data_IF_182687839812
#
_entry.id   IF_182687839812
#
_cell.length_a   1.000
_cell.length_b   1.000
_cell.length_c   1.000
_cell.angle_alpha   90.00
_cell.angle_beta   90.00
_cell.angle_gamma   90.00
#
_symmetry.space_group_name_H-M   'P 1'
#
loop_
_entity.id
_entity.type
_entity.pdbx_description
1 polymer ?
#
# COMPACT_ATOMS: atom_id res chain seq x y z
N UNK A 1 -6.14 2.26 -41.79
CA UNK A 1 -4.91 1.28 -41.98
C UNK A 1 -4.75 0.46 -41.91
N UNK A 2 -3.73 -0.33 -42.18
CA UNK A 2 -4.18 -1.98 -43.10
C UNK A 2 -2.39 -2.05 -42.30
N UNK A 3 -2.68 -3.71 -41.89
CA UNK A 3 -1.57 -4.50 -41.40
C UNK A 3 -0.04 -4.04 -42.36
N UNK A 4 -0.21 -3.83 -43.43
CA UNK A 4 0.93 -4.18 -44.14
C UNK A 4 1.76 -2.39 -43.72
N UNK A 5 0.59 -1.25 -43.69
CA UNK A 5 1.29 -0.09 -43.43
C UNK A 5 1.54 0.03 -41.84
N UNK A 6 1.14 -1.06 -40.70
CA UNK A 6 1.76 -1.08 -39.86
C UNK A 6 3.20 -1.56 -39.32
N UNK A 7 3.03 -2.87 -40.38
CA UNK A 7 4.52 -3.59 -40.85
C UNK A 7 5.52 -2.70 -41.05
N UNK A 8 5.57 -2.35 -42.16
CA UNK A 8 6.13 -1.15 -42.92
C UNK A 8 6.90 -0.04 -41.57
N UNK A 9 5.89 0.31 -41.21
CA UNK A 9 5.75 1.41 -40.02
C UNK A 9 6.61 1.08 -38.77
N UNK A 10 6.81 0.38 -38.39
CA UNK A 10 7.44 -0.44 -37.14
C UNK A 10 8.56 -0.66 -37.48
N UNK A 11 8.76 -1.55 -38.54
CA UNK A 11 9.87 -2.11 -39.04
C UNK A 11 11.15 -0.75 -39.50
N UNK A 12 10.78 0.45 -39.55
CA UNK A 12 11.08 1.32 -40.23
C UNK A 12 11.92 2.47 -38.80
N UNK A 13 10.68 2.37 -37.71
CA UNK A 13 11.11 2.85 -36.66
C UNK A 13 12.06 2.08 -35.84
N UNK A 14 11.94 0.66 -35.83
CA UNK A 14 13.21 -0.49 -35.45
C UNK A 14 14.54 0.05 -36.22
N UNK A 15 14.52 0.59 -37.22
CA UNK A 15 15.40 0.25 -38.14
C UNK A 15 16.51 -0.96 -38.72
N UNK A 16 15.19 -1.74 -38.80
CA UNK A 16 15.81 -2.68 -39.95
C UNK A 16 15.69 -2.79 -41.02
N UNK A 17 16.37 -4.22 -41.51
CA UNK A 17 15.87 -3.67 -43.18
C UNK A 17 14.47 -5.36 -43.23
N UNK A 18 14.46 -5.63 -44.65
CA UNK A 18 13.55 -6.51 -44.54
C UNK A 18 13.67 -8.07 -44.62
N UNK A 19 15.26 -8.16 -44.78
CA UNK A 19 15.80 -9.42 -44.20
C UNK A 19 16.54 -9.41 -43.04
N UNK A 20 16.47 -8.09 -42.36
CA UNK A 20 16.43 -8.47 -40.64
C UNK A 20 15.49 -8.60 -40.16
N UNK A 21 14.15 -8.25 -40.25
CA UNK A 21 13.11 -8.58 -39.63
C UNK A 21 12.71 -9.90 -40.17
N UNK A 22 12.84 -10.77 -41.47
CA UNK A 22 12.75 -11.59 -41.63
C UNK A 22 13.52 -12.62 -41.11
N UNK A 23 15.14 -12.66 -40.52
CA UNK A 23 15.68 -13.54 -39.72
C UNK A 23 15.31 -13.31 -38.20
N UNK A 24 14.91 -12.65 -38.12
CA UNK A 24 13.98 -12.32 -36.43
C UNK A 24 12.82 -12.97 -36.13
N UNK A 25 12.38 -13.32 -37.13
CA UNK A 25 11.02 -13.83 -37.41
C UNK A 25 10.80 -14.93 -37.93
N UNK A 26 11.87 -15.88 -38.30
CA UNK A 26 11.92 -17.14 -38.75
C UNK A 26 11.20 -17.38 -40.30
N UNK A 27 10.99 -15.94 -40.45
CA UNK A 27 10.59 -16.15 -42.32
C UNK A 27 11.37 -15.74 -43.07
N UNK A 28 11.11 -15.33 -44.34
CA UNK A 28 11.76 -15.51 -45.95
C UNK A 28 11.58 -13.83 -46.03
N UNK A 29 12.26 -13.37 -46.38
CA UNK A 29 12.47 -12.10 -46.95
C UNK A 29 11.29 -11.50 -47.96
N UNK A 30 11.19 -12.36 -48.59
CA UNK A 30 10.28 -12.35 -49.81
C UNK A 30 8.58 -11.96 -48.85
N UNK A 31 8.56 -13.01 -47.80
CA UNK A 31 7.26 -12.95 -46.82
C UNK A 31 7.34 -11.43 -46.26
N UNK A 32 7.96 -11.07 -45.70
CA UNK A 32 7.89 -9.64 -45.26
C UNK A 32 7.64 -8.46 -46.13
N UNK A 33 8.29 -8.17 -47.46
CA UNK A 33 8.58 -8.04 -48.47
C UNK A 33 6.62 -7.66 -49.13
N UNK A 34 6.11 -9.36 -48.96
CA UNK A 34 4.56 -9.35 -49.36
C UNK A 34 3.90 -8.68 -48.34
N UNK A 35 4.49 -9.04 -47.36
CA UNK A 35 3.33 -8.06 -46.09
C UNK A 35 3.19 -6.70 -46.30
N UNK A 36 4.47 -6.13 -46.31
CA UNK A 36 4.17 -4.62 -46.79
C UNK A 36 3.83 -4.12 -47.45
N UNK A 37 3.32 -4.90 -49.03
CA UNK A 37 2.76 -4.53 -49.84
C UNK A 37 1.52 -4.58 -50.22
N UNK A 38 0.84 -5.22 -49.21
CA UNK A 38 -0.66 -5.58 -49.13
C UNK A 38 -1.20 -7.18 -49.07
N UNK A 39 -0.06 -7.65 -48.79
CA UNK A 39 -0.08 -9.18 -48.62
C UNK A 39 -0.47 -9.27 -46.95
N UNK A 40 -1.47 -10.35 -46.23
CA UNK A 40 -1.75 -10.36 -45.03
C UNK A 40 -0.71 -11.46 -44.12
N UNK A 41 0.09 -11.42 -43.41
CA UNK A 41 0.89 -12.56 -42.74
C UNK A 41 -0.59 -13.62 -42.30
N UNK A 42 0.30 -14.67 -41.90
CA UNK A 42 -0.88 -15.77 -41.53
C UNK A 42 -0.75 -15.56 -39.87
N UNK A 43 -2.59 -15.95 -39.87
CA UNK A 43 -3.15 -15.48 -37.81
C UNK A 43 -2.12 -15.93 -37.02
N UNK A 44 -1.01 -17.48 -37.31
CA UNK A 44 -0.04 -17.51 -36.37
C UNK A 44 1.20 -16.94 -36.44
N UNK A 45 1.67 -15.81 -37.52
CA UNK A 45 2.17 -15.11 -37.16
C UNK A 45 2.21 -13.40 -36.56
N UNK A 46 0.64 -13.48 -36.42
CA UNK A 46 0.10 -11.95 -35.87
C UNK A 46 0.63 -12.00 -34.48
N UNK A 47 1.08 -13.06 -33.81
CA UNK A 47 1.36 -13.02 -32.54
C UNK A 47 2.63 -12.77 -32.06
N UNK A 48 3.92 -13.17 -32.74
CA UNK A 48 4.98 -13.35 -32.73
C UNK A 48 5.27 -11.66 -33.48
N UNK A 49 4.94 -11.39 -34.35
CA UNK A 49 5.34 -9.83 -34.96
C UNK A 49 4.19 -8.57 -33.96
N UNK A 50 3.71 -8.86 -33.38
CA UNK A 50 3.27 -7.87 -32.51
C UNK A 50 4.24 -8.30 -31.29
N UNK A 51 4.51 -8.88 -30.44
CA UNK A 51 5.56 -9.73 -29.29
C UNK A 51 6.93 -8.81 -29.73
N UNK A 52 7.48 -9.14 -31.08
CA UNK A 52 9.09 -8.14 -31.64
C UNK A 52 8.88 -7.03 -31.59
N UNK A 53 7.89 -6.43 -32.05
CA UNK A 53 7.86 -5.06 -31.98
C UNK A 53 7.15 -4.14 -30.75
N UNK A 54 6.96 -5.42 -29.46
CA UNK A 54 6.68 -4.62 -28.26
C UNK A 54 5.04 -3.96 -28.64
N UNK A 55 4.25 -4.24 -28.94
CA UNK A 55 2.79 -3.83 -29.42
C UNK A 55 1.56 -4.73 -29.44
N UNK A 56 0.74 -4.80 -29.19
CA UNK A 56 -0.71 -5.28 -29.22
C UNK A 56 -1.13 -5.51 -30.68
N UNK A 57 -1.78 -7.17 -30.71
CA UNK A 57 -1.75 -7.54 -32.00
C UNK A 57 -2.93 -6.68 -32.44
N UNK A 58 -3.81 -5.86 -32.09
CA UNK A 58 -4.67 -4.54 -32.14
C UNK A 58 -4.27 -3.80 -33.02
N UNK A 59 -3.69 -3.21 -32.36
CA UNK A 59 -1.87 -2.35 -32.98
C UNK A 59 -1.68 -2.60 -33.97
N UNK A 60 -0.90 -3.92 -34.09
CA UNK A 60 -0.68 -4.45 -35.60
C UNK A 60 -1.43 -4.38 -36.96
N UNK A 61 -2.94 -4.72 -36.33
CA UNK A 61 -3.79 -4.46 -37.17
C UNK A 61 -4.61 -3.39 -37.29
N UNK A 62 -3.85 -2.52 -37.16
CA UNK A 62 -4.15 -1.38 -37.10
C UNK A 62 -5.65 -0.80 -36.83
N UNK A 63 -5.93 -1.39 -35.92
CA UNK A 63 -7.02 -1.03 -35.04
C UNK A 63 -6.67 -0.05 -34.27
N UNK A 64 -6.95 1.30 -34.63
CA UNK A 64 -6.97 2.39 -33.60
C UNK A 64 -7.45 2.01 -32.39
N UNK A 65 -7.17 1.47 -31.53
CA UNK A 65 -7.20 1.60 -29.96
C UNK A 65 -7.45 2.86 -29.91
N UNK A 66 -6.70 3.84 -30.30
CA UNK A 66 -6.42 5.07 -29.57
C UNK A 66 -7.77 5.87 -29.83
N UNK A 67 -9.03 5.29 -30.78
CA UNK A 67 -10.14 5.90 -30.88
C UNK A 67 -11.18 5.40 -29.69
N UNK A 68 -11.20 4.38 -29.53
CA UNK A 68 -12.36 3.67 -28.52
C UNK A 68 -11.58 4.23 -26.85
N UNK A 69 -10.39 4.64 -26.70
CA UNK A 69 -9.96 4.94 -25.41
C UNK A 69 -10.22 6.49 -25.32
N UNK A 70 -9.62 6.73 -26.51
CA UNK A 70 -10.43 8.76 -26.95
C UNK A 70 -11.82 8.65 -26.50
N UNK A 71 -12.48 8.18 -27.11
CA UNK A 71 -14.34 7.63 -26.71
C UNK A 71 -14.58 7.83 -25.54
N UNK A 72 -14.03 6.63 -24.82
CA UNK A 72 -14.55 6.50 -23.40
C UNK A 72 -13.97 7.49 -22.43
N UNK A 73 -12.85 7.95 -22.70
CA UNK A 73 -12.44 9.63 -22.22
C UNK A 73 -12.97 10.68 -22.29
N UNK A 74 -13.68 10.55 -23.27
CA UNK A 74 -14.58 11.72 -23.53
C UNK A 74 -15.90 11.44 -23.17
N UNK A 75 -16.60 9.90 -23.13
CA UNK A 75 -17.69 9.97 -22.10
C UNK A 75 -17.58 10.01 -20.60
N UNK A 76 -16.24 9.46 -19.92
CA UNK A 76 -16.30 9.83 -18.64
C UNK A 76 -15.88 11.48 -18.22
N UNK A 77 -15.27 12.49 -19.10
CA UNK A 77 -15.54 13.30 -19.08
C UNK A 77 -16.95 14.46 -19.08
N UNK A 78 -17.63 13.88 -20.03
CA UNK A 78 -19.07 14.22 -20.52
C UNK A 78 -20.01 13.80 -18.96
N UNK A 79 -19.38 12.60 -18.38
CA UNK A 79 -20.29 12.03 -17.26
C UNK A 79 -19.91 12.82 -16.04
N UNK A 80 -18.46 13.77 -15.95
CA UNK A 80 -18.44 14.62 -14.57
C UNK A 80 -19.05 15.79 -15.12
N UNK A 81 -19.45 16.25 -16.25
CA UNK A 81 -20.21 17.45 -16.20
C UNK A 81 -21.80 17.57 -15.74
N UNK A 82 -22.20 16.14 -15.59
CA UNK A 82 -23.26 16.21 -15.80
C UNK A 82 -23.68 15.73 -14.23
N UNK A 83 -24.47 17.14 -13.61
CA UNK A 83 -24.49 17.40 -11.80
C UNK A 83 -25.40 16.75 -11.72
N UNK A 84 -26.80 16.58 -12.20
CA UNK A 84 -27.93 15.31 -11.81
C UNK A 84 -27.97 14.11 -12.33
N UNK A 85 -28.06 13.62 -10.72
CA UNK A 85 -27.80 12.17 -10.82
C UNK A 85 -28.68 10.98 -11.96
N UNK A 86 -29.85 11.48 -11.80
CA UNK A 86 -30.47 10.61 -12.71
C UNK A 86 -29.79 10.59 -14.72
N UNK A 87 -30.11 11.97 -14.48
CA UNK A 87 -29.29 11.88 -16.14
C UNK A 87 -28.12 11.60 -16.16
N UNK A 88 -26.81 11.06 -15.21
CA UNK A 88 -25.92 10.61 -15.33
C UNK A 88 -26.40 9.37 -15.07
N UNK A 89 -27.45 8.76 -14.32
CA UNK A 89 -27.31 7.25 -14.73
C UNK A 89 -27.67 6.80 -15.81
N UNK A 90 -28.99 7.60 -16.28
CA UNK A 90 -29.34 7.09 -17.61
C UNK A 90 -28.17 7.26 -18.32
N UNK A 91 -27.49 7.95 -18.35
CA UNK A 91 -26.48 8.27 -19.56
C UNK A 91 -25.40 7.23 -19.71
N UNK A 92 -24.73 6.56 -18.21
CA UNK A 92 -24.35 5.80 -18.17
C UNK A 92 -25.13 4.29 -18.43
N UNK A 93 -26.33 3.73 -18.48
CA UNK A 93 -27.52 2.85 -18.89
C UNK A 93 -27.26 3.05 -20.39
N UNK A 94 -27.28 4.20 -21.05
CA UNK A 94 -27.04 3.74 -22.67
C UNK A 94 -25.61 3.79 -23.15
N UNK A 95 -24.66 3.81 -22.42
CA UNK A 95 -23.44 3.44 -22.75
C UNK A 95 -23.13 2.06 -22.42
N UNK A 96 -23.59 1.68 -21.09
CA UNK A 96 -23.73 -0.06 -20.56
C UNK A 96 -24.60 -0.91 -21.71
N UNK A 97 -25.46 -0.47 -22.43
CA UNK A 97 -26.49 -1.13 -23.64
C UNK A 97 -25.83 -1.31 -24.38
N UNK A 98 -24.44 -0.37 -25.31
CA UNK A 98 -23.86 -0.55 -26.20
C UNK A 98 -22.50 -1.39 -26.01
N UNK A 99 -22.37 -1.69 -24.50
CA UNK A 99 -20.92 -2.02 -24.32
C UNK A 99 -21.09 -2.72 -23.09
N UNK A 100 -21.75 -4.13 -23.09
CA UNK A 100 -23.11 -4.30 -22.17
C UNK A 100 -21.36 -5.28 -21.19
N UNK A 101 -20.17 -5.76 -21.93
CA UNK A 101 -19.10 -6.59 -21.30
C UNK A 101 -17.57 -5.67 -20.92
N UNK A 102 -18.09 -4.55 -20.94
CA UNK A 102 -16.95 -3.48 -20.79
C UNK A 102 -17.02 -3.12 -19.12
N UNK A 103 -16.08 -4.05 -18.49
CA UNK A 103 -16.08 -3.95 -16.89
C UNK A 103 -15.72 -2.38 -16.49
N UNK A 104 -15.18 -2.04 -17.05
CA UNK A 104 -15.65 -0.37 -16.47
C UNK A 104 -16.37 0.41 -16.78
N UNK A 105 -17.76 0.42 -17.81
CA UNK A 105 -18.44 0.75 -17.75
C UNK A 105 -19.22 0.14 -16.80
N UNK A 106 -19.59 -1.00 -16.62
CA UNK A 106 -20.00 -2.43 -15.71
C UNK A 106 -19.83 -1.56 -14.16
N UNK A 107 -18.81 -1.48 -13.82
CA UNK A 107 -17.99 -0.69 -12.51
C UNK A 107 -18.55 0.87 -12.27
N UNK A 108 -18.67 1.83 -12.91
CA UNK A 108 -19.05 2.75 -13.11
C UNK A 108 -20.76 2.80 -12.72
N UNK A 109 -21.54 2.17 -13.19
CA UNK A 109 -22.76 1.70 -13.16
C UNK A 109 -23.28 1.58 -11.95
N UNK A 110 -21.96 0.39 -11.73
CA UNK A 110 -22.20 -0.05 -10.00
C UNK A 110 -22.13 1.51 -9.17
N UNK A 111 -21.86 1.51 -9.25
CA UNK A 111 -21.20 2.97 -8.57
C UNK A 111 -22.19 4.16 -8.46
N UNK A 112 -23.14 4.06 -9.34
CA UNK A 112 -24.27 5.39 -9.49
C UNK A 112 -25.26 4.39 -9.07
N UNK A 113 -25.72 2.83 -9.13
CA UNK A 113 -26.62 2.29 -8.46
C UNK A 113 -26.15 2.15 -7.26
N UNK A 114 -25.46 2.36 -6.45
CA UNK A 114 -25.37 2.18 -4.91
C UNK A 114 -25.15 3.75 -4.28
N UNK A 115 -25.44 4.75 -5.17
CA UNK A 115 -25.79 6.22 -4.55
C UNK A 115 -27.21 6.17 -4.18
N UNK A 116 -28.33 5.43 -4.59
CA UNK A 116 -29.65 5.92 -4.36
C UNK A 116 -30.26 4.89 -4.09
N UNK A 117 -30.49 3.12 -3.75
CA UNK A 117 -31.48 2.44 -3.60
C UNK A 117 -31.42 1.60 -3.23
N UNK A 118 -31.89 0.91 -2.11
CA UNK A 118 -31.66 -0.94 -1.45
C UNK A 118 -31.96 -1.70 -2.75
N UNK A 119 -33.36 -0.66 -3.67
CA UNK A 119 -34.05 -1.67 -4.78
C UNK A 119 -32.93 -2.03 -5.42
N UNK A 120 -32.01 -1.62 -6.34
CA UNK A 120 -30.94 -2.01 -7.25
C UNK A 120 -29.81 -3.43 -6.07
N UNK A 121 -30.47 -3.75 -5.22
CA UNK A 121 -28.88 -4.53 -4.62
C UNK A 121 -28.76 -5.93 -5.58
N UNK A 122 -30.01 -6.40 -5.86
CA UNK A 122 -29.77 -7.84 -6.60
C UNK A 122 -28.99 -7.73 -8.14
N UNK A 123 -29.66 -6.39 -8.65
CA UNK A 123 -28.72 -5.96 -10.07
C UNK A 123 -27.42 -5.46 -9.75
N UNK A 124 -26.99 -5.20 -8.51
CA UNK A 124 -25.64 -4.64 -8.55
C UNK A 124 -24.73 -5.68 -8.22
N UNK A 125 -25.35 -6.59 -7.37
CA UNK A 125 -24.89 -8.02 -6.91
C UNK A 125 -24.64 -8.99 -8.40
N UNK A 126 -25.34 -9.05 -9.47
CA UNK A 126 -25.44 -8.94 -10.40
C UNK A 126 -23.93 -8.89 -10.86
N UNK A 127 -23.84 -7.17 -11.13
CA UNK A 127 -22.86 -6.85 -12.03
C UNK A 127 -21.25 -7.29 -11.17
N UNK A 128 -21.70 -6.90 -10.04
CA UNK A 128 -20.21 -7.02 -9.48
C UNK A 128 -19.72 -9.17 -9.29
N UNK A 129 -20.99 -9.71 -9.47
CA UNK A 129 -20.72 -11.39 -10.03
C UNK A 129 -19.66 -11.18 -11.63
N UNK A 130 -20.50 -10.73 -12.32
CA UNK A 130 -19.79 -10.66 -13.77
C UNK A 130 -18.40 -9.51 -13.85
N UNK A 131 -18.23 -8.66 -13.24
CA UNK A 131 -16.63 -8.00 -13.54
C UNK A 131 -16.26 -8.99 -12.88
N UNK A 132 -16.05 -9.80 -11.33
CA UNK A 132 -15.15 -10.74 -10.99
C UNK A 132 -15.40 -11.80 -11.73
N UNK A 133 -16.03 -12.37 -12.77
CA UNK A 133 -15.82 -13.12 -13.54
C UNK A 133 -15.00 -13.01 -14.74
N UNK A 134 -14.82 -11.60 -15.42
CA UNK A 134 -14.43 -10.86 -16.61
C UNK A 134 -13.42 -10.53 -16.23
N UNK A 135 -13.31 -10.06 -15.68
CA UNK A 135 -12.27 -8.86 -15.61
C UNK A 135 -10.76 -9.24 -15.06
N UNK A 136 -9.64 -9.08 -15.52
CA UNK A 136 -8.57 -9.06 -15.17
C UNK A 136 -7.86 -8.13 -14.28
N UNK A 137 -8.58 -7.11 -14.09
CA UNK A 137 -7.79 -6.21 -13.23
C UNK A 137 -7.92 -5.92 -12.31
N UNK A 138 -7.03 -5.84 -11.50
CA UNK A 138 -6.98 -6.29 -10.04
C UNK A 138 -7.61 -4.73 -8.94
N UNK A 139 -7.69 -4.03 -9.70
CA UNK A 139 -8.27 -2.55 -8.99
C UNK A 139 -9.81 -2.33 -8.80
N UNK A 140 -10.37 -3.08 -10.48
CA UNK A 140 -11.56 -3.27 -10.62
C UNK A 140 -12.33 -4.37 -9.59
N UNK A 141 -11.32 -5.28 -9.40
CA UNK A 141 -11.92 -6.42 -8.68
C UNK A 141 -12.44 -6.47 -7.35
N UNK A 142 -11.43 -5.34 -6.58
CA UNK A 142 -11.21 -5.26 -5.31
C UNK A 142 -12.07 -4.16 -5.13
N UNK A 143 -12.27 -3.47 -5.66
CA UNK A 143 -13.77 -2.32 -5.80
C UNK A 143 -15.28 -3.02 -5.84
N UNK A 144 -15.29 -3.89 -6.78
CA UNK A 144 -16.47 -4.74 -6.64
C UNK A 144 -16.17 -5.94 -5.39
N UNK A 145 -15.31 -6.26 -4.75
CA UNK A 145 -15.17 -7.23 -3.96
C UNK A 145 -15.62 -6.18 -2.54
N UNK A 146 -15.40 -5.04 -2.44
CA UNK A 146 -15.60 -4.12 -1.39
C UNK A 146 -17.31 -3.91 -1.63
N UNK A 147 -17.69 -3.45 -2.64
CA UNK A 147 -18.97 -3.38 -3.15
C UNK A 147 -19.95 -4.64 -2.25
N UNK A 148 -19.49 -6.08 -2.91
CA UNK A 148 -20.05 -6.83 -2.28
C UNK A 148 -19.90 -7.24 -0.62
N UNK A 149 -18.84 -7.22 -0.52
CA UNK A 149 -18.98 -6.88 1.38
C UNK A 149 -20.13 -6.20 1.85
N UNK A 150 -21.02 -4.69 1.36
CA UNK A 150 -21.65 -3.94 1.90
C UNK A 150 -23.24 -4.24 1.62
N UNK A 151 -23.32 -4.93 0.41
CA UNK A 151 -24.80 -5.18 -0.02
C UNK A 151 -25.36 -6.28 0.11
N UNK A 152 -24.03 -7.79 0.30
CA UNK A 152 -25.09 -9.31 1.04
C UNK A 152 -25.81 -8.93 2.20
N UNK A 153 -26.56 -9.80 2.20
CA UNK A 153 -26.61 -9.88 4.36
C UNK A 153 -25.59 -10.64 4.98
N UNK A 154 -25.46 -9.68 6.40
CA UNK A 154 -24.55 -10.05 7.20
C UNK A 154 -24.00 -10.99 7.66
N UNK A 155 -24.59 -12.37 7.11
CA UNK A 155 -24.07 -13.45 7.54
C UNK A 155 -23.30 -14.54 6.23
N UNK A 156 -23.60 -13.50 4.74
CA UNK A 156 -22.57 -13.96 3.84
C UNK A 156 -21.02 -12.62 4.03
N UNK A 157 -21.03 -12.00 4.61
CA UNK A 157 -20.34 -10.95 4.76
C UNK A 157 -18.84 -11.55 4.80
N UNK A 158 -18.94 -12.50 5.78
CA UNK A 158 -16.74 -12.96 6.07
C UNK A 158 -16.37 -13.95 4.61
N UNK A 159 -17.73 -14.54 3.99
CA UNK A 159 -17.12 -15.24 2.46
C UNK A 159 -16.11 -14.01 1.39
N UNK A 160 -17.19 -13.00 1.88
CA UNK A 160 -16.53 -12.17 0.98
C UNK A 160 -15.26 -11.00 1.47
N UNK A 161 -14.97 -10.79 2.01
CA UNK A 161 -14.41 -10.34 3.45
C UNK A 161 -12.81 -10.79 3.03
N UNK A 162 -13.04 -12.33 3.19
CA UNK A 162 -11.94 -13.37 2.89
C UNK A 162 -10.94 -13.11 1.66
N UNK A 163 -12.10 -12.45 0.33
CA UNK A 163 -11.78 -12.59 -0.59
C UNK A 163 -10.58 -11.22 -0.84
N UNK A 164 -10.96 -10.19 0.01
CA UNK A 164 -9.95 -8.99 -0.29
C UNK A 164 -9.00 -9.27 -0.03
N UNK A 165 -8.02 -8.78 -1.40
CA UNK A 165 -6.41 -8.45 -1.10
C UNK A 165 -5.77 -8.11 0.69
N UNK A 166 -5.31 -9.47 1.16
CA UNK A 166 -4.29 -9.03 2.36
C UNK A 166 -3.48 -8.41 2.21
N UNK A 167 -3.09 -7.43 1.19
CA UNK A 167 -1.98 -6.40 0.90
C UNK A 167 -1.87 -5.20 1.70
N UNK A 168 -3.41 -4.67 2.14
CA UNK A 168 -4.15 -3.43 2.37
C UNK A 168 -4.99 -3.85 3.23
N UNK A 169 -4.41 -4.36 4.56
CA UNK A 169 -4.97 -4.35 5.92
C UNK A 169 -5.96 -2.77 6.06
N UNK A 170 -5.41 -2.02 5.41
CA UNK A 170 -6.62 -0.95 5.80
C UNK A 170 -7.56 -1.20 4.91
N UNK A 171 -7.62 -1.52 4.24
CA UNK A 171 -8.82 -1.51 3.13
C UNK A 171 -10.13 -2.75 3.62
N UNK A 172 -9.91 -4.02 4.37
CA UNK A 172 -10.19 -4.55 4.88
C UNK A 172 -10.76 -3.87 6.18
N UNK A 173 -10.24 -3.27 6.87
CA UNK A 173 -10.68 -2.44 8.00
C UNK A 173 -11.18 -2.09 7.33
N UNK A 174 -11.48 -0.57 6.86
CA UNK A 174 -12.36 -0.01 6.75
C UNK A 174 -13.93 -0.37 5.67
N UNK A 175 -13.77 -1.68 5.50
CA UNK A 175 -15.13 -2.38 4.90
C UNK A 175 -15.69 -2.84 5.59
N UNK A 176 -14.74 -3.42 6.53
CA UNK A 176 -15.60 -3.94 8.00
C UNK A 176 -16.19 -2.73 8.75
N UNK A 177 -15.66 -1.85 9.30
CA UNK A 177 -16.23 -0.25 9.77
C UNK A 177 -17.64 0.08 9.22
N UNK A 178 -17.55 -0.04 7.67
CA UNK A 178 -18.65 0.21 6.49
C UNK A 178 -19.87 -0.29 6.56
N UNK A 179 -19.57 -1.58 7.21
CA UNK A 179 -20.23 -3.04 7.01
C UNK A 179 -21.43 -2.67 8.57
N UNK A 180 -20.07 -2.56 9.67
CA UNK A 180 -20.64 -2.07 10.85
C UNK A 180 -21.89 -0.81 11.01
N UNK A 181 -21.20 0.08 10.67
CA UNK A 181 -22.20 1.10 10.23
C UNK A 181 -23.42 0.92 9.82
N UNK A 182 -23.46 -0.08 8.79
CA UNK A 182 -24.64 0.00 7.93
C UNK A 182 -25.39 -1.20 8.34
N UNK A 183 -25.23 -2.02 9.47
CA UNK A 183 -25.83 -2.78 10.72
C UNK A 183 -26.40 -2.06 11.28
N UNK A 184 -25.98 -0.72 11.70
CA UNK A 184 -26.23 0.71 13.03
C UNK A 184 -24.93 0.57 14.10
N UNK A 185 -24.51 -0.68 13.90
CA UNK A 185 -23.68 -0.62 14.94
C UNK A 185 -22.29 -0.05 14.57
N UNK A 186 -22.90 1.41 15.35
CA UNK A 186 -21.68 2.87 15.37
C UNK A 186 -20.39 2.57 16.00
N UNK A 187 -20.83 2.16 17.25
CA UNK A 187 -19.48 2.17 17.99
C UNK A 187 -18.56 0.87 17.68
N UNK A 188 -18.99 -0.20 17.20
CA UNK A 188 -17.84 -1.21 16.30
C UNK A 188 -17.11 -0.80 14.78
N UNK A 189 -18.03 -0.04 14.77
CA UNK A 189 -17.56 1.02 13.69
C UNK A 189 -16.65 1.84 13.58
N UNK A 190 -17.47 2.47 14.72
CA UNK A 190 -16.00 3.74 15.70
C UNK A 190 -14.60 2.99 16.42
N UNK A 191 -14.39 1.58 16.60
CA UNK A 191 -13.35 0.50 17.42
C UNK A 191 -12.14 0.27 16.11
N UNK A 192 -13.03 0.12 14.93
CA UNK A 192 -12.34 -0.14 13.08
C UNK A 192 -11.66 1.04 12.97
N UNK A 193 -12.44 2.25 13.12
CA UNK A 193 -11.77 3.86 12.37
C UNK A 193 -10.66 3.73 13.80
N UNK A 194 -10.73 3.87 14.72
CA UNK A 194 -9.53 3.78 15.47
C UNK A 194 -8.37 3.16 15.27
N UNK A 195 -8.43 1.50 14.86
CA UNK A 195 -7.84 0.39 14.37
C UNK A 195 -7.18 0.89 13.56
N UNK A 196 -7.72 1.77 12.81
CA UNK A 196 -7.44 2.50 11.36
C UNK A 196 -6.17 2.95 11.31
N UNK A 197 -5.92 4.44 12.54
CA UNK A 197 -5.48 5.26 13.13
C UNK A 197 -4.12 4.65 13.10
N UNK A 198 -3.98 4.09 14.31
CA UNK A 198 -2.99 2.71 14.58
C UNK A 198 -2.63 2.27 13.52
N UNK A 199 -3.02 1.64 13.13
CA UNK A 199 -2.21 1.20 11.40
C UNK A 199 -1.17 2.22 10.77
N UNK A 200 -2.55 3.08 10.35
CA UNK A 200 -1.50 4.70 9.83
C UNK A 200 -0.76 5.41 10.54
N UNK A 201 -0.99 5.26 11.57
CA UNK A 201 0.42 5.76 12.69
C UNK A 201 1.78 5.09 12.43
N UNK A 202 1.54 4.10 12.73
CA UNK A 202 2.89 2.78 12.98
C UNK A 202 3.36 2.97 11.36
N UNK A 203 2.76 3.07 9.95
CA UNK A 203 3.24 2.88 8.89
C UNK A 203 3.59 4.23 8.28
N UNK A 204 2.89 4.99 8.74
CA UNK A 204 3.83 6.11 9.15
C UNK A 204 5.63 6.62 9.63
N UNK A 205 5.38 5.94 10.78
CA UNK A 205 6.73 6.10 11.68
C UNK A 205 7.42 5.04 11.24
N UNK A 206 7.12 3.75 10.36
CA UNK A 206 7.69 3.11 9.85
C UNK A 206 8.27 3.30 8.73
N UNK A 207 8.05 3.77 7.80
CA UNK A 207 8.55 4.52 6.36
C UNK A 207 9.93 4.35 6.27
N UNK A 208 10.81 3.75 5.58
CA UNK A 208 12.15 3.79 5.49
C UNK A 208 12.71 4.68 5.09
N UNK A 209 13.73 5.37 5.92
CA UNK A 209 14.32 6.85 5.18
C UNK A 209 15.85 6.62 4.71
N UNK A 210 16.45 6.52 3.75
CA UNK A 210 17.51 5.88 3.30
C UNK A 210 18.75 6.60 3.70
N UNK A 211 19.94 6.21 4.36
CA UNK A 211 20.72 7.23 4.75
C UNK A 211 21.53 8.04 4.02
N UNK A 212 21.37 7.77 2.26
CA UNK A 212 21.74 8.69 1.39
C UNK A 212 21.14 9.68 1.63
N UNK A 213 20.05 10.03 2.58
CA UNK A 213 19.64 11.56 2.29
C UNK A 213 20.30 12.37 3.58
N UNK A 214 21.46 11.93 3.76
CA UNK A 214 22.27 12.68 4.53
C UNK A 214 21.67 12.96 6.15
N UNK A 215 22.21 13.43 7.08
CA UNK A 215 22.04 13.76 8.70
C UNK A 215 21.24 15.02 9.24
N UNK A 216 21.39 15.76 7.96
CA UNK A 216 20.78 16.83 8.51
C UNK A 216 19.11 16.41 8.33
N UNK A 217 18.76 16.35 6.72
CA UNK A 217 17.51 15.73 6.61
C UNK A 217 16.74 14.45 7.42
N UNK A 218 17.38 13.73 7.42
CA UNK A 218 17.09 12.27 8.00
C UNK A 218 16.35 12.59 9.55
N UNK A 219 17.36 13.84 10.27
CA UNK A 219 17.12 14.44 11.66
C UNK A 219 15.47 15.09 11.34
N UNK A 220 15.52 15.99 10.60
CA UNK A 220 14.11 16.63 10.47
C UNK A 220 12.82 16.23 10.22
N UNK A 221 13.43 14.56 9.57
CA UNK A 221 12.48 14.07 9.45
C UNK A 221 11.74 12.97 10.96
N UNK A 222 12.62 12.80 11.60
CA UNK A 222 12.66 12.18 12.85
C UNK A 222 11.87 13.29 14.09
N UNK A 223 12.47 14.45 13.87
CA UNK A 223 11.77 15.14 14.84
C UNK A 223 10.64 15.42 14.67
N UNK A 224 9.59 15.01 13.62
CA UNK A 224 8.52 15.23 12.98
C UNK A 224 7.65 13.76 13.21
N UNK A 225 8.67 12.98 13.53
CA UNK A 225 8.22 11.98 13.68
C UNK A 225 8.03 11.50 15.30
N UNK A 226 8.52 12.28 15.79
CA UNK A 226 8.90 12.39 17.35
C UNK A 226 7.46 13.29 17.92
N UNK A 227 7.08 14.17 17.01
CA UNK A 227 6.10 15.72 17.21
C UNK A 227 4.93 14.86 17.07
N UNK A 228 4.60 14.06 15.77
CA UNK A 228 3.42 13.38 15.92
C UNK A 228 3.56 11.79 16.81
N UNK A 229 4.14 11.55 17.66
CA UNK A 229 3.77 10.83 18.15
C UNK A 229 3.42 11.78 19.59
N UNK A 230 4.16 12.81 19.98
CA UNK A 230 3.82 13.83 20.93
C UNK A 230 2.52 14.10 21.38
N UNK A 231 1.67 14.13 20.07
CA UNK A 231 0.62 14.40 19.80
C UNK A 231 -0.49 13.68 20.79
N UNK A 232 0.28 11.92 20.58
CA UNK A 232 -0.54 11.15 21.20
C UNK A 232 -0.89 10.62 22.51
N UNK A 233 0.00 11.92 23.54
CA UNK A 233 0.51 11.98 24.68
C UNK A 233 -0.85 12.41 25.24
N UNK A 234 -1.62 11.60 26.63
CA UNK A 234 -2.70 12.05 27.76
C UNK A 234 -2.02 12.43 28.77
N UNK A 235 -2.36 13.51 29.39
CA UNK A 235 -1.98 14.58 30.34
C UNK A 235 0.10 14.07 30.90
N UNK A 236 0.57 14.48 29.68
CA UNK A 236 2.21 14.60 29.12
C UNK A 236 2.53 12.35 29.41
N UNK A 237 1.93 12.11 29.42
CA UNK A 237 2.23 10.21 29.14
C UNK A 237 1.96 9.63 27.61
N UNK A 238 3.10 9.42 27.44
CA UNK A 238 2.88 8.28 25.96
C UNK A 238 2.60 7.48 26.13
N UNK A 239 1.71 6.91 25.73
CA UNK A 239 1.18 5.62 24.96
C UNK A 239 1.94 4.52 25.01
N UNK A 240 1.66 3.39 25.79
CA UNK A 240 2.75 2.24 25.81
C UNK A 240 3.40 1.59 24.64
N UNK A 241 2.03 1.34 23.73
CA UNK A 241 2.25 0.98 22.20
C UNK A 241 3.15 2.13 20.86
N UNK A 242 3.75 3.20 21.68
CA UNK A 242 4.48 4.20 21.04
C UNK A 242 6.05 4.07 21.60
N UNK A 243 6.17 3.15 22.86
CA UNK A 243 7.21 3.73 23.83
C UNK A 243 8.63 3.34 23.35
N UNK A 244 8.59 2.28 22.55
CA UNK A 244 9.79 1.77 21.54
C UNK A 244 9.95 2.79 20.63
N UNK A 245 8.82 2.56 19.41
CA UNK A 245 9.28 3.91 18.66
C UNK A 245 9.17 5.21 18.75
N UNK A 246 9.12 5.65 20.05
CA UNK A 246 9.74 7.17 20.68
C UNK A 246 11.12 6.69 20.85
N UNK A 247 11.44 5.61 21.76
CA UNK A 247 12.80 5.36 21.94
C UNK A 247 14.01 5.55 20.59
N UNK A 248 13.53 4.49 19.56
CA UNK A 248 14.07 4.43 18.51
C UNK A 248 14.47 5.38 18.07
N UNK A 249 13.01 6.37 17.31
CA UNK A 249 13.26 7.56 16.68
C UNK A 249 14.37 8.51 17.17
N UNK A 250 13.80 8.62 18.76
CA UNK A 250 15.23 9.52 19.82
C UNK A 250 16.46 8.86 19.26
N UNK A 251 16.92 7.47 19.09
CA UNK A 251 18.39 7.45 18.69
C UNK A 251 18.88 7.59 17.45
N UNK A 252 17.54 7.14 16.96
CA UNK A 252 17.93 7.95 15.36
C UNK A 252 18.29 9.70 15.46
N UNK A 253 17.60 10.35 15.83
CA UNK A 253 17.68 11.55 15.83
C UNK A 253 18.73 12.12 16.49
N UNK A 254 19.71 11.55 17.54
CA UNK A 254 20.50 11.55 18.41
C UNK A 254 21.86 11.60 17.52
N UNK A 255 21.73 10.58 16.72
CA UNK A 255 22.91 9.45 15.62
C UNK A 255 23.11 11.05 14.43
N UNK A 256 21.65 11.28 14.45
CA UNK A 256 22.27 12.44 13.31
C UNK A 256 22.53 13.76 13.51
N UNK A 257 22.01 14.12 15.70
CA UNK A 257 22.78 15.23 15.86
C UNK A 257 24.53 15.41 15.99
N UNK A 258 24.65 13.87 16.48
CA UNK A 258 25.95 13.78 16.66
C UNK A 258 26.96 13.95 15.21
N UNK A 259 26.78 13.89 14.38
CA UNK A 259 26.85 13.62 12.66
C UNK A 259 27.18 15.03 12.86
N UNK A 260 25.65 16.09 12.82
CA UNK A 260 25.70 17.69 12.72
C UNK A 260 26.24 18.37 13.77
N UNK A 261 27.42 18.09 14.43
CA UNK A 261 28.33 18.44 15.47
C UNK A 261 27.21 19.31 16.55
N UNK A 262 26.14 18.66 16.69
CA UNK A 262 25.15 19.06 17.59
C UNK A 262 25.00 18.18 18.65
N UNK A 263 26.49 18.49 19.66
CA UNK A 263 26.20 17.73 20.94
C UNK A 263 25.90 17.73 21.96
N UNK A 264 25.11 19.12 22.14
CA UNK A 264 24.44 19.19 23.99
C UNK A 264 23.28 18.68 23.32
N UNK A 265 22.45 19.10 22.71
CA UNK A 265 21.37 18.56 22.17
C UNK A 265 20.88 16.48 21.51
N UNK A 266 22.28 16.55 21.52
CA UNK A 266 22.51 14.82 20.62
C UNK A 266 22.28 13.99 22.22
N UNK A 267 22.88 14.81 22.78
CA UNK A 267 22.99 14.27 23.74
C UNK A 267 22.00 13.56 25.43
N UNK A 268 21.09 14.92 24.98
CA UNK A 268 19.78 15.12 25.93
C UNK A 268 18.78 13.87 24.80
N UNK A 269 18.79 14.37 23.50
CA UNK A 269 17.71 13.20 22.75
C UNK A 269 18.78 11.72 22.92
N UNK A 270 20.22 11.33 22.93
CA UNK A 270 20.27 9.87 23.12
C UNK A 270 19.94 9.33 24.64
N UNK A 271 19.87 10.50 25.90
CA UNK A 271 19.75 9.92 27.06
C UNK A 271 18.03 9.89 27.23
N UNK A 272 17.07 10.26 26.49
CA UNK A 272 15.53 10.22 26.71
C UNK A 272 15.68 9.02 25.83
N UNK A 273 16.49 8.79 24.53
CA UNK A 273 16.12 7.26 23.74
C UNK A 273 16.16 6.16 25.16
N UNK A 274 17.83 6.21 25.52
CA UNK A 274 17.41 5.02 26.90
C UNK A 274 16.83 4.97 27.88
N UNK A 275 16.26 5.83 28.02
CA UNK A 275 15.39 6.35 29.23
C UNK A 275 13.76 5.85 28.77
N UNK A 276 13.66 5.68 27.42
CA UNK A 276 12.21 5.31 26.89
C UNK A 276 12.19 3.89 26.59
N UNK A 277 13.76 3.37 26.36
CA UNK A 277 14.22 1.97 26.29
C UNK A 277 13.96 0.94 27.33
N UNK A 278 14.05 2.11 28.45
CA UNK A 278 14.43 1.04 29.86
C UNK A 278 13.02 1.17 30.55
N UNK A 279 11.94 1.65 30.16
CA UNK A 279 10.83 1.91 29.81
C UNK A 279 10.12 0.76 29.37
N UNK A 280 10.32 0.51 28.01
CA UNK A 280 9.68 -0.75 26.92
C UNK A 280 10.04 -1.44 27.40
N UNK A 281 11.33 -2.12 28.24
CA UNK A 281 11.83 -3.15 28.46
C UNK A 281 11.21 -4.00 29.76
N UNK A 282 10.54 -3.01 30.44
CA UNK A 282 9.92 -3.02 31.61
C UNK A 282 8.98 -3.85 31.29
N UNK A 283 8.44 -3.60 30.38
CA UNK A 283 6.68 -3.57 29.79
C UNK A 283 6.84 -5.33 30.46
N UNK A 284 5.95 -6.28 31.06
CA UNK A 284 5.28 -7.17 30.90
C UNK A 284 5.84 -8.27 29.02
N UNK A 285 5.44 -9.52 28.33
CA UNK A 285 5.83 -9.90 27.32
C UNK A 285 3.76 -9.98 26.91
N UNK A 286 3.11 -10.43 28.32
CA UNK A 286 1.59 -10.28 28.13
C UNK A 286 0.82 -9.13 27.81
N UNK A 287 1.82 -7.95 28.26
CA UNK A 287 0.93 -6.71 28.22
C UNK A 287 0.08 -6.39 26.71
N UNK A 288 -1.12 -5.83 26.97
CA UNK A 288 -1.95 -5.23 26.42
C UNK A 288 -1.47 -3.57 26.29
N UNK A 289 -1.01 -2.96 25.16
CA UNK A 289 -0.41 -2.01 25.22
C UNK A 289 -1.55 -0.98 24.52
N UNK A 290 -1.84 0.20 25.51
CA UNK A 290 -2.37 1.14 25.11
C UNK A 290 -1.99 2.20 23.87
N UNK A 291 -2.87 2.16 22.90
CA UNK A 291 -2.64 3.03 21.77
C UNK A 291 -2.34 4.47 21.76
N UNK A 292 -3.20 5.02 22.43
CA UNK A 292 -4.03 6.44 22.37
C UNK A 292 -5.15 6.76 21.63
N UNK A 293 -5.24 5.61 20.53
CA UNK A 293 -6.51 5.40 19.63
C UNK A 293 -7.65 4.92 20.35
N UNK A 294 -8.79 5.84 20.25
CA UNK A 294 -9.88 4.90 21.12
C UNK A 294 -9.59 3.81 22.26
N UNK A 295 -9.85 2.86 22.47
CA UNK A 295 -10.07 1.57 23.57
C UNK A 295 -9.38 0.36 22.46
N UNK A 296 -8.60 0.44 21.57
CA UNK A 296 -7.76 0.16 20.60
C UNK A 296 -6.21 -0.38 21.66
N UNK A 297 -6.48 -1.55 22.01
CA UNK A 297 -5.10 -2.46 22.34
C UNK A 297 -3.96 -3.02 21.02
N UNK A 298 -2.73 -3.23 21.47
CA UNK A 298 -1.66 -4.15 20.94
C UNK A 298 -1.05 -5.05 21.89
N UNK A 299 -1.34 -6.34 21.14
CA UNK A 299 0.11 -7.13 21.81
C UNK A 299 1.23 -6.72 21.81
N UNK A 300 2.27 -6.99 22.76
CA UNK A 300 3.74 -5.87 23.21
C UNK A 300 4.67 -6.78 21.54
N UNK A 301 4.46 -7.47 21.05
CA UNK A 301 4.87 -8.07 19.38
C UNK A 301 4.46 -7.51 18.45
N UNK A 302 3.02 -6.69 18.83
CA UNK A 302 2.54 -5.70 17.77
C UNK A 302 2.17 -6.29 16.60
N UNK A 303 1.74 -7.65 16.63
CA UNK A 303 1.19 -8.24 15.40
C UNK A 303 -0.52 -8.21 15.68
N UNK A 304 -0.99 -7.82 17.00
CA UNK A 304 -2.36 -8.28 17.01
C UNK A 304 -3.02 -7.42 17.62
N UNK A 305 -4.01 -6.84 17.21
CA UNK A 305 -5.11 -5.31 17.49
C UNK A 305 -6.02 -6.45 18.36
N UNK A 306 -6.54 -5.97 19.58
CA UNK A 306 -7.52 -6.30 20.72
C UNK A 306 -8.52 -5.01 20.65
N UNK A 307 -9.42 -5.26 19.97
CA UNK A 307 -10.91 -4.15 20.21
C UNK A 307 -11.90 -4.40 21.39
N UNK A 308 -12.55 -3.66 21.50
CA UNK A 308 -13.54 -3.21 22.97
C UNK A 308 -14.04 -4.63 23.18
N UNK A 309 -14.69 -5.13 22.25
CA UNK A 309 -15.40 -6.49 22.41
C UNK A 309 -14.51 -7.30 22.53
N UNK A 310 -13.68 -7.78 22.45
CA UNK A 310 -12.52 -8.88 22.51
C UNK A 310 -12.18 -9.77 21.31
N UNK A 311 -12.48 -8.78 19.90
CA UNK A 311 -11.99 -9.27 18.90
C UNK A 311 -10.86 -8.97 18.48
N UNK A 312 -10.03 -9.59 18.34
CA UNK A 312 -8.63 -9.93 17.46
C UNK A 312 -7.82 -10.01 15.89
N UNK A 313 -7.64 -8.75 15.66
CA UNK A 313 -7.44 -8.47 14.57
C UNK A 313 -5.45 -8.40 14.30
N UNK A 314 -5.11 -9.55 13.60
CA UNK A 314 -4.06 -9.65 12.67
C UNK A 314 -3.93 -8.49 12.07
N UNK A 315 -3.01 -7.75 12.54
CA UNK A 315 -1.97 -5.88 12.09
C UNK A 315 -1.36 -6.19 11.05
N UNK A 316 -0.48 -7.17 11.13
CA UNK A 316 0.92 -7.64 10.13
C UNK A 316 1.79 -7.62 11.11
N UNK A 317 2.83 -7.74 10.84
CA UNK A 317 4.20 -7.33 11.56
C UNK A 317 4.50 -5.96 11.06
N UNK A 318 4.43 -5.14 11.95
CA UNK A 318 5.15 -4.30 12.04
C UNK A 318 6.46 -4.10 12.21
N UNK A 319 7.24 -3.11 11.30
CA UNK A 319 8.36 -3.47 11.16
C UNK A 319 9.36 -3.13 12.41
N UNK A 320 9.02 -2.88 13.63
CA UNK A 320 9.34 -2.81 14.88
C UNK A 320 10.55 -3.69 15.41
N UNK A 321 11.18 -4.51 14.51
CA UNK A 321 11.88 -5.31 14.74
C UNK A 321 13.32 -5.00 15.16
N UNK A 322 13.39 -3.63 15.17
CA UNK A 322 14.49 -3.31 15.91
C UNK A 322 14.79 -2.70 17.08
N UNK A 323 14.22 -2.48 17.54
CA UNK A 323 13.36 -2.07 19.04
C UNK A 323 12.74 -3.18 19.98
N UNK A 324 12.28 -3.99 19.42
CA UNK A 324 11.49 -4.87 20.73
C UNK A 324 12.56 -5.88 21.76
N UNK A 325 14.12 -6.00 21.09
CA UNK A 325 14.89 -6.54 21.67
C UNK A 325 16.42 -6.06 21.88
N UNK A 326 16.80 -5.92 23.58
CA UNK A 326 17.82 -5.50 23.99
C UNK A 326 19.37 -6.11 23.18
N UNK A 327 19.17 -7.82 22.75
CA UNK A 327 20.09 -7.96 21.54
C UNK A 327 20.55 -7.16 20.35
N UNK A 328 19.31 -6.48 19.84
CA UNK A 328 19.30 -5.11 18.78
C UNK A 328 19.71 -4.05 18.91
N UNK A 329 19.39 -3.40 20.25
CA UNK A 329 20.09 -2.21 20.79
C UNK A 329 21.75 -2.25 21.21
N UNK A 330 22.02 -3.25 21.66
CA UNK A 330 23.30 -3.53 21.86
C UNK A 330 24.22 -3.62 20.49
N UNK A 331 23.83 -4.61 19.03
CA UNK A 331 24.08 -4.50 18.30
C UNK A 331 24.24 -3.23 17.85
N UNK A 332 23.00 -2.16 17.51
CA UNK A 332 23.21 -0.60 17.37
C UNK A 332 24.24 -0.21 18.14
N UNK A 333 24.11 -0.03 18.85
CA UNK A 333 25.40 0.93 19.83
C UNK A 333 26.92 0.26 19.66
N UNK A 334 26.80 -0.91 18.96
CA UNK A 334 28.66 -1.67 19.11
C UNK A 334 28.85 -1.81 17.35
N UNK A 335 27.90 -1.52 16.03
CA UNK A 335 28.38 -1.28 14.99
C UNK A 335 28.72 -0.13 14.42
N UNK A 336 29.59 0.18 14.51
CA UNK A 336 30.42 1.06 13.94
C UNK A 336 30.29 1.73 12.80
N UNK A 337 30.12 0.62 11.93
CA UNK A 337 30.10 1.23 10.61
C UNK A 337 28.64 1.13 9.96
N UNK A 338 28.03 0.38 10.15
CA UNK A 338 26.00 0.46 10.16
C UNK A 338 25.71 1.98 10.68
N UNK A 339 25.91 2.39 11.90
CA UNK A 339 25.70 3.49 12.56
C UNK A 339 27.21 4.62 13.10
N UNK A 340 27.82 4.67 11.65
CA UNK A 340 28.96 5.73 12.20
C UNK A 340 28.37 7.17 12.11
N UNK A 341 26.79 7.79 12.37
CA UNK A 341 26.60 8.59 12.58
C UNK A 341 26.73 8.74 14.37
N UNK A 342 26.80 7.38 15.13
CA UNK A 342 27.02 7.79 16.66
C UNK A 342 28.98 7.63 16.94
N UNK A 343 29.49 7.54 16.04
CA UNK A 343 30.73 7.54 16.73
C UNK A 343 31.54 8.34 16.89
N UNK A 344 30.98 9.55 17.50
CA UNK A 344 31.31 10.31 17.84
C UNK A 344 31.19 11.04 19.75
N UNK A 345 30.10 9.54 19.70
CA UNK A 345 29.56 9.68 20.99
C UNK A 345 30.44 8.18 21.75
N UNK A 346 30.79 7.62 20.71
CA UNK A 346 31.22 6.15 21.64
C UNK A 346 32.45 5.93 22.49
N UNK A 347 33.04 7.41 22.72
CA UNK A 347 34.65 7.46 23.63
C UNK A 347 33.71 8.41 24.94
N UNK A 348 32.69 8.72 24.90
CA UNK A 348 32.11 9.06 25.94
C UNK A 348 31.64 8.42 27.17
N UNK A 349 31.71 8.46 28.40
CA UNK A 349 30.96 7.34 29.60
C UNK A 349 29.80 7.16 29.38
N UNK A 350 29.15 7.85 29.03
CA UNK A 350 27.53 7.79 29.20
C UNK A 350 27.21 7.02 27.94
N UNK A 351 27.92 6.79 26.64
CA UNK A 351 27.40 5.78 25.45
C UNK A 351 28.18 4.50 25.86
N UNK A 352 28.97 3.97 27.02
CA UNK A 352 29.30 3.04 27.87
C UNK A 352 28.19 2.56 28.82
N UNK A 353 28.13 3.18 29.84
CA UNK A 353 27.54 3.23 30.65
C UNK A 353 25.84 2.33 29.64
N UNK A 354 25.22 3.25 28.92
CA UNK A 354 24.28 2.74 28.52
C UNK A 354 24.49 1.21 27.29
N UNK A 355 25.94 1.13 26.68
CA UNK A 355 25.89 0.01 26.36
C UNK A 355 26.02 -1.22 27.33
N UNK A 356 26.90 -1.39 28.96
CA UNK A 356 26.92 -2.00 29.75
C UNK A 356 25.64 -2.61 30.45
N UNK A 357 24.46 -1.31 30.15
CA UNK A 357 23.34 -1.33 30.96
C UNK A 357 22.43 -2.48 30.12
N UNK A 358 22.39 -2.03 28.45
CA UNK A 358 21.85 -3.26 27.97
C UNK A 358 22.37 -4.75 27.76
N UNK A 359 23.99 -4.62 28.05
CA UNK A 359 24.46 -5.88 28.31
C UNK A 359 23.64 -6.52 29.26
N UNK A 360 23.44 -5.75 30.93
CA UNK A 360 23.18 -6.25 32.15
C UNK A 360 22.10 -6.83 31.84
N UNK A 361 20.74 -6.42 31.01
CA UNK A 361 19.79 -6.68 30.87
C UNK A 361 19.61 -7.90 29.78
N UNK A 362 20.43 -8.21 28.71
CA UNK A 362 20.53 -9.88 28.43
C UNK A 362 21.14 -10.39 29.41
N UNK A 363 22.08 -10.54 29.66
CA UNK A 363 22.89 -11.30 30.87
C UNK A 363 21.48 -11.64 32.14
N UNK A 364 20.63 -11.46 32.57
CA UNK A 364 19.34 -11.19 33.43
C UNK A 364 17.91 -11.88 32.61
N UNK A 365 17.93 -12.01 30.81
CA UNK A 365 17.33 -12.64 30.29
C UNK A 365 17.96 -14.24 30.26
N UNK A 366 18.98 -14.05 29.93
CA UNK A 366 19.36 -15.87 29.73
C UNK A 366 19.76 -16.55 30.73
N UNK A 367 19.63 -16.01 31.91
CA UNK A 367 19.83 -16.89 33.19
C UNK A 367 18.44 -17.59 33.86
N UNK A 368 17.47 -17.24 33.38
CA UNK A 368 15.95 -17.74 33.18
C UNK A 368 15.89 -18.83 32.53
#
# INVERSE_FOLDING_TARGET
>A
MNISSQILKYRKNFCLTQEQLAAELGVTPQSVSNWERGGAPDISMLVPIANFFGITVDELMGNVTTNIQEQKRAFFRELQSIEDHEKRLSRIMEEYRKCPNDCVIIHRLITELLYDRPENRILIEELCRKVLAESSDPDLRESVLCTMCRIVPKEERGKWLHRLPRKTNLRQQNVQAMCRMIDGDFSGAADYYDLLRVIQTDEMLMSPIPDAVGPERKGKIQRKNLAVLDTLRKNGILPDAWIGAYAYKSLVLSACLFSSEKTEEAWQTFDAAVEYYAQWFRLPEDTLLYTGCGSVRLTKDRNIAVLPDGSREYIGACSYRYTDNPFRLLQILNDRQAWAWLNPARDDRRFADAAEWVQSLIKSQTNV
#
